data_IF_254821066918
#
_entry.id   IF_254821066918
#
_cell.length_a   1.000
_cell.length_b   1.000
_cell.length_c   1.000
_cell.angle_alpha   90.00
_cell.angle_beta   90.00
_cell.angle_gamma   90.00
#
_symmetry.space_group_name_H-M   'P 1'
#
loop_
_entity.id
_entity.type
_entity.pdbx_description
1 polymer ?
#
# COMPACT_ATOMS: atom_id res chain seq x y z
N UNK A 1 -25.34 18.10 0.67
CA UNK A 1 -24.65 16.59 1.23
C UNK A 1 -24.97 15.72 -0.22
N UNK A 2 -26.17 15.70 -1.03
CA UNK A 2 -26.15 14.83 -2.23
C UNK A 2 -25.24 14.90 -3.59
N UNK A 3 -24.64 16.32 -3.93
CA UNK A 3 -23.20 16.72 -4.73
C UNK A 3 -22.45 15.80 -3.73
N UNK A 4 -21.92 16.20 -2.65
CA UNK A 4 -20.28 15.43 -2.54
C UNK A 4 -20.83 14.12 -2.27
N UNK A 5 -21.79 13.52 -1.98
CA UNK A 5 -22.06 11.52 -2.30
C UNK A 5 -21.70 11.03 -3.95
N UNK A 6 -21.87 12.23 -4.90
CA UNK A 6 -21.94 11.62 -5.76
C UNK A 6 -20.90 12.08 -6.41
N UNK A 7 -19.70 13.25 -6.44
CA UNK A 7 -18.72 13.15 -6.30
C UNK A 7 -17.49 12.83 -5.75
N UNK A 8 -17.96 12.15 -4.80
CA UNK A 8 -16.56 10.89 -3.90
C UNK A 8 -16.89 9.90 -4.43
N UNK A 9 -18.31 9.12 -5.08
CA UNK A 9 -18.79 7.90 -5.84
C UNK A 9 -17.53 7.87 -7.03
N UNK A 10 -17.85 9.21 -7.35
CA UNK A 10 -17.17 9.80 -9.41
C UNK A 10 -15.69 9.34 -8.53
N UNK A 11 -15.10 9.70 -7.36
CA UNK A 11 -13.89 9.43 -7.71
C UNK A 11 -12.99 8.37 -6.97
N UNK A 12 -14.04 7.85 -6.31
CA UNK A 12 -13.49 6.16 -5.99
C UNK A 12 -14.00 5.25 -7.55
N UNK A 13 -15.11 5.43 -7.74
CA UNK A 13 -14.87 4.55 -9.40
C UNK A 13 -14.11 4.90 -9.97
N UNK A 14 -13.57 6.12 -10.05
CA UNK A 14 -12.22 6.75 -11.29
C UNK A 14 -11.16 6.06 -10.62
N UNK A 15 -10.85 5.76 -9.59
CA UNK A 15 -9.79 4.56 -8.11
C UNK A 15 -9.43 3.56 -8.95
N UNK A 16 -11.02 3.06 -8.73
CA UNK A 16 -10.78 1.45 -8.77
C UNK A 16 -11.02 1.11 -10.27
N UNK A 17 -11.17 1.85 -11.12
CA UNK A 17 -11.27 1.99 -12.58
C UNK A 17 -9.79 1.66 -13.06
N UNK A 18 -8.88 2.80 -12.34
CA UNK A 18 -7.84 2.95 -12.93
C UNK A 18 -6.90 1.84 -11.96
N UNK A 19 -6.85 1.52 -11.25
CA UNK A 19 -6.30 0.17 -10.62
C UNK A 19 -6.43 -1.61 -11.29
N UNK A 20 -7.34 -1.25 -11.81
CA UNK A 20 -7.44 -2.22 -12.90
C UNK A 20 -6.69 -2.40 -14.49
N UNK A 21 -7.00 -0.91 -15.04
CA UNK A 21 -7.07 -0.57 -16.41
C UNK A 21 -5.62 -0.45 -16.12
N UNK A 22 -4.67 0.35 -15.41
CA UNK A 22 -3.57 0.31 -15.62
C UNK A 22 -2.52 -1.02 -15.41
N UNK A 23 -2.66 -1.87 -14.90
CA UNK A 23 -2.09 -3.51 -15.03
C UNK A 23 -2.53 -4.11 -16.49
N UNK A 24 -3.40 -3.87 -16.91
CA UNK A 24 -3.79 -4.25 -17.91
C UNK A 24 -3.37 -3.84 -19.41
N UNK A 25 -2.43 -2.59 -19.35
CA UNK A 25 -1.92 -1.77 -19.64
C UNK A 25 -0.11 -1.95 -19.81
N UNK A 26 0.06 -2.37 -18.78
CA UNK A 26 1.25 -2.48 -18.31
C UNK A 26 2.08 -3.96 -18.27
N UNK A 27 0.91 -4.78 -18.04
CA UNK A 27 1.13 -6.49 -18.09
C UNK A 27 1.77 -7.03 -19.25
N UNK A 28 0.99 -6.47 -20.66
CA UNK A 28 1.91 -7.11 -22.00
C UNK A 28 3.23 -6.40 -22.38
N UNK A 29 3.58 -5.25 -21.68
CA UNK A 29 4.93 -5.02 -21.88
C UNK A 29 6.15 -5.44 -21.07
N UNK A 30 5.45 -5.74 -19.62
CA UNK A 30 6.58 -6.31 -19.07
C UNK A 30 7.00 -7.58 -19.22
N UNK A 31 5.76 -8.40 -19.64
CA UNK A 31 5.94 -9.46 -20.02
C UNK A 31 6.76 -9.95 -21.46
N UNK A 32 7.01 -8.77 -22.37
CA UNK A 32 7.52 -8.53 -23.59
C UNK A 32 9.19 -8.83 -23.13
N UNK A 33 9.00 -7.68 -22.33
CA UNK A 33 10.73 -7.06 -21.07
C UNK A 33 10.93 -8.20 -20.67
N UNK A 34 10.48 -8.60 -19.74
CA UNK A 34 10.84 -10.13 -18.95
C UNK A 34 10.54 -10.97 -19.83
N UNK A 35 11.01 -12.00 -19.70
CA UNK A 35 11.22 -13.17 -20.27
C UNK A 35 10.33 -13.99 -18.74
N UNK A 36 9.30 -15.04 -19.33
CA UNK A 36 8.92 -15.77 -18.39
C UNK A 36 9.53 -16.04 -17.14
N UNK A 37 10.25 -16.65 -17.11
CA UNK A 37 10.91 -16.76 -15.77
C UNK A 37 11.06 -15.40 -15.18
N UNK A 38 11.46 -14.57 -14.99
CA UNK A 38 11.80 -13.06 -14.84
C UNK A 38 10.65 -12.74 -14.18
N UNK A 39 9.42 -12.83 -15.22
CA UNK A 39 7.65 -12.35 -14.63
C UNK A 39 7.62 -13.02 -13.38
N UNK A 40 7.92 -14.51 -13.44
CA UNK A 40 7.71 -15.53 -12.36
C UNK A 40 8.28 -14.96 -11.34
N UNK A 41 9.77 -14.76 -11.13
CA UNK A 41 10.76 -14.46 -10.04
C UNK A 41 10.01 -13.02 -9.42
N UNK A 42 9.57 -11.80 -9.97
CA UNK A 42 8.92 -10.25 -9.81
C UNK A 42 7.75 -10.65 -9.25
N UNK A 43 6.65 -11.67 -9.73
CA UNK A 43 5.59 -12.06 -8.93
C UNK A 43 5.73 -12.74 -7.64
N UNK A 44 6.87 -13.53 -7.60
CA UNK A 44 6.89 -14.35 -6.20
C UNK A 44 7.75 -13.29 -5.28
N UNK A 45 8.74 -12.65 -5.56
CA UNK A 45 9.16 -11.76 -4.41
C UNK A 45 8.02 -10.67 -4.29
N UNK A 46 7.35 -10.13 -5.43
CA UNK A 46 6.23 -9.25 -4.81
C UNK A 46 5.18 -9.49 -4.16
N UNK A 47 4.90 -10.87 -4.30
CA UNK A 47 4.19 -11.20 -3.25
C UNK A 47 4.42 -12.39 -1.98
N UNK A 48 5.59 -12.59 -2.16
CA UNK A 48 6.34 -12.78 -0.31
C UNK A 48 6.67 -11.63 0.15
N UNK A 49 6.60 -10.36 -0.37
CA UNK A 49 6.82 -9.38 0.71
C UNK A 49 5.74 -8.93 1.16
N UNK A 50 4.76 -8.84 -0.49
CA UNK A 50 2.80 -8.35 0.44
C UNK A 50 2.58 -9.39 1.27
N UNK A 51 2.98 -10.07 1.88
CA UNK A 51 2.74 -11.25 2.96
C UNK A 51 3.21 -10.45 4.48
N UNK A 52 4.07 -10.50 4.18
CA UNK A 52 4.98 -10.00 5.52
C UNK A 52 4.44 -7.98 5.48
N UNK A 53 4.28 -7.68 4.61
CA UNK A 53 3.31 -6.22 4.54
C UNK A 53 2.52 -5.99 5.12
N UNK A 54 0.92 -7.27 4.90
CA UNK A 54 -0.20 -7.54 5.33
C UNK A 54 0.32 -7.42 6.85
N UNK A 55 0.91 -8.61 7.62
CA UNK A 55 1.53 -8.67 9.24
C UNK A 55 2.10 -7.10 9.52
N UNK A 56 2.36 -6.42 8.72
CA UNK A 56 2.94 -4.79 9.45
C UNK A 56 1.97 -4.03 9.61
N UNK A 57 1.32 -4.22 8.92
CA UNK A 57 -0.37 -3.32 8.88
C UNK A 57 -1.22 -3.23 10.00
N UNK A 58 -1.13 -4.72 10.73
CA UNK A 58 -2.29 -5.11 11.44
C UNK A 58 -3.46 -4.56 11.40
N UNK A 59 -4.06 -4.62 10.25
CA UNK A 59 -5.76 -4.46 10.46
C UNK A 59 -5.92 -3.20 10.67
N UNK A 60 -4.83 -1.81 10.47
CA UNK A 60 -4.93 -0.49 10.93
C UNK A 60 -5.79 0.28 10.01
N UNK A 61 -5.54 0.23 8.61
CA UNK A 61 -6.35 0.67 7.85
C UNK A 61 -8.22 0.74 8.04
N UNK A 62 -8.54 -0.81 7.79
CA UNK A 62 -9.81 -0.77 8.37
C UNK A 62 -10.14 -0.44 10.14
N UNK A 63 -9.49 -0.72 10.99
CA UNK A 63 -10.25 -0.15 12.10
C UNK A 63 -10.15 1.72 12.02
N UNK A 64 -8.55 2.00 11.35
CA UNK A 64 -8.70 3.67 11.21
C UNK A 64 -9.27 4.23 10.11
N UNK A 65 -10.58 3.80 9.54
CA UNK A 65 -10.88 4.42 8.52
C UNK A 65 -12.55 4.99 9.49
N UNK A 66 -12.96 3.68 10.31
CA UNK A 66 -14.26 3.75 11.42
C UNK A 66 -13.74 4.86 12.38
N UNK A 67 -12.46 4.96 12.98
CA UNK A 67 -12.47 5.68 13.91
C UNK A 67 -11.97 7.35 13.95
N UNK A 68 -11.63 7.70 12.87
CA UNK A 68 -11.31 8.55 11.70
C UNK A 68 -12.93 9.17 11.38
N UNK A 69 -13.60 8.18 10.98
CA UNK A 69 -14.75 8.90 10.57
C UNK A 69 -16.21 9.35 11.75
N UNK A 70 -15.61 8.46 12.97
CA UNK A 70 -15.87 9.08 14.00
C UNK A 70 -15.52 10.67 14.72
N UNK A 71 -14.14 11.06 14.59
CA UNK A 71 -13.34 11.70 14.89
C UNK A 71 -13.30 12.84 14.04
N UNK A 72 -14.49 13.15 12.93
CA UNK A 72 -14.12 13.81 11.99
C UNK A 72 -14.32 15.42 12.47
N UNK A 73 -14.84 15.91 13.29
CA UNK A 73 -15.49 17.25 14.16
C UNK A 73 -14.32 17.48 14.81
N UNK A 74 -13.64 16.57 15.48
CA UNK A 74 -12.49 16.96 16.05
C UNK A 74 -10.86 16.71 15.83
N UNK A 75 -10.71 17.77 15.21
CA UNK A 75 -8.87 17.90 14.40
C UNK A 75 -7.68 17.21 15.50
N UNK A 76 -7.86 17.54 17.10
CA UNK A 76 -6.88 16.86 17.93
C UNK A 76 -7.33 15.73 18.38
N UNK A 77 -8.54 15.06 18.20
CA UNK A 77 -8.81 13.96 18.64
C UNK A 77 -8.43 13.01 17.65
N UNK A 78 -8.22 13.31 16.21
CA UNK A 78 -7.70 12.42 15.20
C UNK A 78 -6.22 12.02 14.60
N UNK A 79 -5.56 13.96 14.48
CA UNK A 79 -4.22 13.90 15.44
C UNK A 79 -3.55 12.91 16.01
N UNK A 80 -4.20 12.72 17.26
CA UNK A 80 -3.67 12.04 18.48
C UNK A 80 -3.80 10.44 17.73
N UNK A 81 -5.04 10.21 17.53
CA UNK A 81 -5.20 8.91 16.76
C UNK A 81 -4.33 8.27 15.72
N UNK A 82 -3.84 9.37 14.79
CA UNK A 82 -3.04 9.21 13.91
C UNK A 82 -2.04 9.02 14.28
N UNK A 83 -1.43 9.60 14.49
CA UNK A 83 -0.01 9.53 15.24
C UNK A 83 0.56 8.10 16.62
N UNK A 84 -0.66 7.87 16.86
CA UNK A 84 -0.63 6.31 18.07
C UNK A 84 -0.83 5.25 16.51
N UNK A 85 -1.63 5.22 16.31
CA UNK A 85 -1.63 4.09 14.70
C UNK A 85 -0.18 3.82 13.94
N UNK A 86 0.28 5.01 13.61
CA UNK A 86 1.33 5.32 13.17
C UNK A 86 3.13 4.80 13.56
N UNK A 87 2.46 5.08 14.72
CA UNK A 87 3.58 4.66 15.95
C UNK A 87 3.67 2.75 16.33
N UNK A 88 2.58 2.39 16.30
CA UNK A 88 1.81 0.84 16.29
C UNK A 88 2.79 0.58 15.40
N UNK A 89 2.19 0.81 14.08
CA UNK A 89 2.58 0.46 12.57
C UNK A 89 3.93 0.46 12.39
N UNK A 90 5.11 1.55 12.68
CA UNK A 90 6.17 1.28 12.69
C UNK A 90 6.77 0.58 13.28
N UNK A 91 6.65 0.16 14.57
CA UNK A 91 7.00 -0.76 15.76
C UNK A 91 6.80 -2.10 14.69
N UNK A 92 5.38 -2.18 14.53
CA UNK A 92 5.27 -3.85 13.82
C UNK A 92 5.66 -3.90 12.83
N UNK A 93 6.15 -2.53 11.51
CA UNK A 93 6.98 -3.26 10.95
C UNK A 93 8.32 -3.35 10.86
N UNK A 94 9.42 -2.65 12.02
CA UNK A 94 10.34 -3.48 12.34
C UNK A 94 10.50 -4.38 12.70
N UNK A 95 9.11 -5.00 14.01
CA UNK A 95 9.53 -6.41 14.18
C UNK A 95 9.56 -7.16 13.07
N UNK A 96 8.51 -7.14 11.96
CA UNK A 96 8.05 -8.07 11.02
C UNK A 96 9.46 -7.89 9.61
N UNK A 97 9.91 -6.79 9.60
CA UNK A 97 11.18 -6.53 8.80
C UNK A 97 12.14 -7.33 9.41
N UNK A 98 12.55 -7.72 10.60
CA UNK A 98 13.45 -8.57 11.39
C UNK A 98 13.31 -9.86 10.93
N UNK A 99 12.16 -10.79 10.87
CA UNK A 99 11.35 -11.88 10.21
C UNK A 99 11.77 -11.98 8.82
N UNK A 100 11.50 -10.99 8.11
CA UNK A 100 11.51 -10.75 6.65
C UNK A 100 13.24 -10.89 5.96
N UNK A 101 13.83 -10.06 6.85
CA UNK A 101 15.01 -10.40 6.88
C UNK A 101 15.87 -11.50 6.75
N UNK A 102 15.41 -11.73 7.90
CA UNK A 102 16.09 -13.01 8.42
C UNK A 102 15.64 -14.43 7.22
N UNK A 103 14.65 -14.26 7.17
CA UNK A 103 13.71 -15.26 6.01
C UNK A 103 15.16 -15.42 4.78
N UNK A 104 14.75 -14.40 4.27
CA UNK A 104 15.43 -14.22 2.99
C UNK A 104 17.33 -14.89 3.46
N UNK A 105 17.70 -14.06 4.34
CA UNK A 105 19.13 -14.99 4.81
C UNK A 105 18.94 -16.50 5.02
N UNK A 106 18.57 -17.11 5.67
CA UNK A 106 17.99 -18.46 6.31
C UNK A 106 17.80 -19.13 5.02
N UNK A 107 17.53 -18.69 4.02
CA UNK A 107 16.26 -19.84 3.06
C UNK A 107 16.76 -19.81 1.70
N UNK A 108 17.90 -21.09 1.39
CA UNK A 108 18.96 -20.61 0.33
C UNK A 108 18.31 -20.70 -1.35
N UNK A 109 17.14 -20.82 -1.41
CA UNK A 109 15.88 -20.49 -2.57
C UNK A 109 15.64 -18.76 -2.49
N UNK A 110 15.46 -17.89 -1.32
CA UNK A 110 15.16 -16.17 -1.14
C UNK A 110 16.69 -16.09 -1.37
N UNK A 111 18.06 -16.86 -1.07
CA UNK A 111 19.27 -16.17 -1.05
C UNK A 111 19.87 -16.05 -2.51
N UNK A 112 19.55 -16.81 -3.58
CA UNK A 112 19.51 -16.67 -4.41
C UNK A 112 19.35 -15.20 -5.48
N UNK A 113 17.98 -14.83 -4.93
CA UNK A 113 17.52 -13.56 -5.58
C UNK A 113 17.81 -12.34 -4.11
N UNK A 114 18.04 -12.61 -3.53
CA UNK A 114 18.51 -11.63 -1.99
C UNK A 114 18.32 -10.06 -2.37
N UNK A 115 18.93 -9.93 -3.33
CA UNK A 115 18.81 -7.91 -4.37
C UNK A 115 17.52 -7.78 -4.17
N UNK A 116 17.01 -8.64 -4.76
CA UNK A 116 14.89 -8.46 -5.86
C UNK A 116 14.36 -8.46 -4.36
N UNK A 117 14.84 -9.12 -3.49
CA UNK A 117 14.06 -8.98 -2.24
C UNK A 117 14.17 -7.79 -1.14
N UNK A 118 15.55 -7.48 -1.01
CA UNK A 118 16.05 -6.32 -0.26
C UNK A 118 15.35 -4.90 -0.93
N UNK A 119 15.43 -5.00 -2.11
CA UNK A 119 14.55 -3.97 -2.94
C UNK A 119 13.32 -4.04 -2.64
N UNK A 120 13.07 -5.41 -2.92
CA UNK A 120 11.01 -5.32 -2.55
C UNK A 120 10.84 -4.79 -0.70
N UNK A 121 11.59 -5.45 0.07
CA UNK A 121 11.64 -5.37 1.67
C UNK A 121 11.67 -3.47 1.55
N UNK A 122 12.34 -2.49 0.87
CA UNK A 122 12.13 -1.36 0.75
C UNK A 122 10.72 -0.74 1.26
N UNK A 123 9.25 -1.48 0.81
CA UNK A 123 8.35 -1.16 0.44
C UNK A 123 7.61 -1.14 1.88
N UNK A 124 8.00 -2.36 2.72
CA UNK A 124 7.58 -2.59 4.20
C UNK A 124 7.62 -1.05 4.67
N UNK A 125 8.73 -0.61 4.48
CA UNK A 125 9.49 0.49 5.68
C UNK A 125 8.78 1.55 4.90
N UNK A 126 7.75 1.62 3.74
CA UNK A 126 6.88 2.73 3.55
C UNK A 126 5.56 2.50 4.06
N UNK A 127 5.47 1.50 4.13
CA UNK A 127 3.75 0.71 4.29
C UNK A 127 2.97 1.91 5.55
N UNK A 128 4.02 1.92 6.95
CA UNK A 128 3.34 3.27 8.07
C UNK A 128 2.86 4.62 7.54
N UNK A 129 3.43 5.13 6.52
CA UNK A 129 3.26 5.94 5.90
C UNK A 129 2.54 6.11 4.92
N UNK A 130 1.87 4.95 4.35
CA UNK A 130 0.48 5.20 3.69
C UNK A 130 -0.70 5.48 4.14
N UNK A 131 -0.64 6.52 4.64
CA UNK A 131 -1.90 7.00 5.46
C UNK A 131 -3.63 7.21 4.44
N UNK A 132 -3.38 6.79 3.87
CA UNK A 132 -4.89 6.48 3.02
C UNK A 132 -6.06 6.34 3.42
N UNK A 133 -6.16 5.68 4.39
CA UNK A 133 -6.95 4.93 5.20
C UNK A 133 -7.78 6.65 6.13
N UNK A 134 -6.67 7.71 6.27
CA UNK A 134 -6.96 8.85 6.87
C UNK A 134 -8.18 9.78 6.18
N UNK A 135 -7.13 9.54 4.72
CA UNK A 135 -8.50 10.66 3.24
C UNK A 135 -9.35 9.63 3.45
N UNK A 136 -9.29 8.12 3.48
CA UNK A 136 -10.82 7.20 3.21
C UNK A 136 -12.28 7.58 4.48
N UNK A 137 -11.26 7.88 5.55
CA UNK A 137 -12.19 7.99 6.93
C UNK A 137 -12.75 9.67 6.96
N UNK A 138 -11.99 10.29 6.44
CA UNK A 138 -12.72 11.91 6.10
C UNK A 138 -13.24 11.99 4.78
N UNK A 139 -13.70 10.94 4.28
CA UNK A 139 -14.66 11.27 2.73
C UNK A 139 -13.50 11.88 1.39
N UNK A 140 -12.41 12.18 1.88
CA UNK A 140 -11.36 13.35 1.16
C UNK A 140 -10.87 11.88 -0.19
N UNK A 141 -12.04 11.79 -0.72
CA UNK A 141 -11.55 10.44 -1.74
C UNK A 141 -10.98 11.54 -3.45
N UNK A 142 -11.20 12.61 -3.68
CA UNK A 142 -10.39 13.58 -4.31
C UNK A 142 -9.28 13.90 -4.90
N UNK A 143 -8.50 13.70 -3.18
CA UNK A 143 -7.00 13.59 -2.53
C UNK A 143 -6.18 12.46 -3.42
N UNK A 144 -7.12 11.65 -2.60
CA UNK A 144 -6.50 9.77 -3.40
C UNK A 144 -6.27 9.68 -4.61
N UNK A 145 -7.35 10.24 -5.36
CA UNK A 145 -7.35 9.89 -6.49
C UNK A 145 -6.83 10.70 -7.57
N UNK A 146 -6.37 11.95 -6.96
CA UNK A 146 -5.59 12.75 -7.68
C UNK A 146 -4.38 12.34 -7.68
N UNK A 147 -3.64 11.62 -6.12
CA UNK A 147 -2.33 11.48 -5.76
C UNK A 147 -1.95 10.26 -6.59
N UNK A 148 -2.73 9.62 -6.42
CA UNK A 148 -2.85 7.55 -7.80
C UNK A 148 -2.62 7.99 -8.69
N UNK A 149 -3.41 8.83 -9.23
CA UNK A 149 -3.42 9.61 -10.63
C UNK A 149 -2.01 10.07 -11.12
N UNK A 150 -1.56 10.78 -10.40
CA UNK A 150 -0.29 11.44 -11.36
C UNK A 150 0.91 10.44 -10.54
N UNK A 151 1.07 9.55 -9.46
CA UNK A 151 2.00 8.50 -9.39
C UNK A 151 2.26 7.28 -10.56
N UNK A 152 0.65 7.13 -11.20
CA UNK A 152 0.56 6.27 -12.40
C UNK A 152 1.28 7.17 -13.28
N UNK A 153 0.89 7.81 -13.99
CA UNK A 153 1.12 8.74 -15.17
C UNK A 153 2.84 8.90 -15.12
N UNK A 154 3.41 8.91 -13.25
CA UNK A 154 4.99 9.32 -13.68
C UNK A 154 5.50 7.96 -13.58
N UNK A 155 4.68 6.62 -13.37
CA UNK A 155 5.30 5.51 -13.36
C UNK A 155 5.39 5.34 -14.78
N UNK A 156 4.69 5.60 -15.52
CA UNK A 156 4.69 4.93 -17.45
C UNK A 156 6.15 5.20 -18.22
#
# INVERSE_FOLDING_TARGET
MAQTIKRNFFYNLLLQVSKVLFPLVTAPYIARVLDPEGVGIANFVNTYSSYFALFAVLGIPLYGIREIAKKQNDLKASEEFVSQMISIELFSTLFVSFFYLLSVYLIDQLNENATLFLFAGIALYITPFKVEWFFSGREEFGYITFRSLLIKIISV
#
